data_IF_773386395386
#
_entry.id   IF_773386395386
#
_cell.length_a   1.000
_cell.length_b   1.000
_cell.length_c   1.000
_cell.angle_alpha   90.00
_cell.angle_beta   90.00
_cell.angle_gamma   90.00
#
_symmetry.space_group_name_H-M   'P 1'
#
loop_
_entity.id
_entity.type
_entity.pdbx_description
1 polymer ?
#
# COMPACT_ATOMS: atom_id res chain seq x y z
N UNK A 1 24.28 7.05 3.32
CA UNK A 1 23.12 7.46 2.13
C UNK A 1 22.97 6.55 1.42
N UNK A 2 21.65 6.86 1.02
CA UNK A 2 21.22 5.22 0.09
C UNK A 2 22.20 5.46 -1.05
N UNK A 3 22.46 4.46 -1.69
CA UNK A 3 23.77 3.87 -2.58
C UNK A 3 22.47 4.00 -3.77
N UNK A 4 21.53 4.10 -4.35
CA UNK A 4 21.10 4.07 -5.20
C UNK A 4 19.34 4.88 -5.09
N UNK A 5 18.55 5.66 -6.12
CA UNK A 5 17.13 5.83 -5.88
C UNK A 5 16.58 4.33 -6.12
N UNK A 6 15.94 4.25 -5.66
CA UNK A 6 14.79 3.40 -5.68
C UNK A 6 14.01 2.91 -6.91
N UNK A 7 13.89 1.94 -7.58
CA UNK A 7 13.20 2.17 -9.07
C UNK A 7 11.78 1.51 -7.94
N UNK A 8 10.84 2.12 -8.69
CA UNK A 8 9.31 1.94 -8.64
C UNK A 8 8.68 1.09 -9.31
N UNK A 9 9.20 0.29 -10.44
CA UNK A 9 9.00 -0.87 -11.33
C UNK A 9 9.21 -2.06 -10.53
N UNK A 10 10.47 -2.29 -9.91
CA UNK A 10 11.27 -3.25 -8.87
C UNK A 10 9.79 -3.81 -7.75
N UNK A 11 10.33 -2.12 -7.16
CA UNK A 11 9.34 -2.37 -5.97
C UNK A 11 7.80 -2.84 -6.20
N UNK A 12 6.95 -2.40 -7.08
CA UNK A 12 5.67 -2.74 -7.37
C UNK A 12 5.83 -4.28 -7.28
N UNK A 13 6.84 -4.89 -8.64
CA UNK A 13 6.99 -5.89 -8.50
C UNK A 13 7.69 -6.78 -7.15
N UNK A 14 7.96 -6.21 -6.09
CA UNK A 14 8.60 -7.31 -5.23
C UNK A 14 6.97 -6.93 -3.96
N UNK A 15 6.10 -6.08 -4.35
CA UNK A 15 5.34 -5.84 -3.34
C UNK A 15 4.06 -6.81 -3.81
N UNK A 16 3.81 -6.95 -5.39
CA UNK A 16 3.03 -7.87 -6.12
C UNK A 16 3.39 -9.40 -5.51
N UNK A 17 4.53 -9.89 -5.14
CA UNK A 17 4.97 -11.06 -5.11
C UNK A 17 4.87 -11.29 -3.66
N UNK A 18 4.92 -10.05 -3.01
CA UNK A 18 4.85 -10.40 -1.59
C UNK A 18 2.71 -10.83 -1.34
N UNK A 19 2.33 -9.94 -1.98
CA UNK A 19 0.72 -9.89 -1.73
C UNK A 19 0.31 -11.41 -2.39
N UNK A 20 0.80 -12.06 -3.76
CA UNK A 20 0.68 -12.95 -4.12
C UNK A 20 1.15 -14.44 -3.17
N UNK A 21 2.22 -14.26 -2.55
CA UNK A 21 2.83 -15.34 -1.53
C UNK A 21 1.50 -15.55 -0.05
N UNK A 22 1.04 -14.32 -0.01
CA UNK A 22 0.46 -13.94 1.56
C UNK A 22 -0.92 -13.75 1.46
N UNK A 23 -1.76 -14.72 1.50
CA UNK A 23 -3.01 -14.64 1.21
C UNK A 23 -3.81 -13.80 2.27
N UNK A 24 -2.81 -13.81 3.68
CA UNK A 24 -3.28 -12.79 4.64
C UNK A 24 -3.85 -11.06 4.17
N UNK A 25 -2.78 -10.95 3.65
CA UNK A 25 -3.03 -9.41 2.82
C UNK A 25 -4.15 -9.24 1.94
N UNK A 26 -4.69 -9.97 1.65
CA UNK A 26 -5.96 -10.26 0.77
C UNK A 26 -7.12 -10.02 1.45
N UNK A 27 -7.24 -10.38 2.64
CA UNK A 27 -8.43 -10.91 3.84
C UNK A 27 -8.84 -9.44 3.14
N UNK A 28 -10.44 -9.61 3.11
CA UNK A 28 -11.44 -8.53 3.63
C UNK A 28 -12.25 -8.79 4.59
N UNK A 29 -12.71 -7.98 5.68
CA UNK A 29 -13.48 -8.22 6.61
C UNK A 29 -15.04 -7.58 6.48
N UNK A 30 -15.54 -7.97 6.78
CA UNK A 30 -17.65 -7.52 7.10
C UNK A 30 -17.94 -7.69 8.02
N UNK A 31 -18.76 -6.66 8.72
CA UNK A 31 -19.99 -7.25 9.79
C UNK A 31 -20.78 -7.71 9.39
N UNK A 32 -21.29 -9.10 9.80
CA UNK A 32 -22.94 -9.67 9.28
C UNK A 32 -23.24 -9.79 11.21
N UNK A 33 -24.82 -9.59 11.15
CA UNK A 33 -25.22 -10.07 12.24
C UNK A 33 -24.39 -9.44 13.65
N UNK A 34 -23.82 -8.20 13.48
CA UNK A 34 -22.54 -8.30 14.67
C UNK A 34 -21.59 -9.03 14.60
N UNK A 35 -21.23 -10.02 13.89
CA UNK A 35 -20.03 -10.84 14.01
C UNK A 35 -18.92 -10.25 12.92
N UNK A 36 -17.91 -10.07 13.09
CA UNK A 36 -16.71 -10.15 11.96
C UNK A 36 -16.54 -11.71 11.42
N UNK A 37 -16.31 -11.58 9.68
CA UNK A 37 -16.08 -12.62 8.90
C UNK A 37 -14.91 -12.19 7.87
N UNK A 38 -14.02 -13.02 7.55
CA UNK A 38 -12.67 -12.67 7.10
C UNK A 38 -13.09 -13.48 5.66
N UNK A 39 -12.85 -12.96 4.48
CA UNK A 39 -12.93 -13.52 3.22
C UNK A 39 -12.07 -13.12 2.68
N UNK A 40 -10.90 -14.40 1.59
CA UNK A 40 -10.28 -14.21 0.68
C UNK A 40 -10.67 -13.07 -0.25
N UNK A 41 -10.00 -12.15 -0.63
CA UNK A 41 -10.38 -11.53 -1.64
C UNK A 41 -9.16 -11.73 -3.09
N UNK A 42 -9.78 -11.13 -4.44
CA UNK A 42 -8.90 -11.61 -5.38
C UNK A 42 -7.71 -10.99 -5.34
N UNK A 43 -6.67 -11.43 -6.07
CA UNK A 43 -5.49 -10.81 -6.61
C UNK A 43 -5.83 -9.60 -7.34
N UNK A 44 -5.68 -8.69 -6.63
CA UNK A 44 -5.67 -7.36 -6.94
C UNK A 44 -4.39 -6.08 -6.68
N UNK A 45 -3.55 -6.13 -7.19
CA UNK A 45 -2.35 -5.27 -6.69
C UNK A 45 -2.17 -3.82 -7.11
N UNK A 46 -3.65 -3.39 -7.82
CA UNK A 46 -3.80 -2.00 -9.04
C UNK A 46 -3.60 -1.10 -7.49
N UNK A 47 -2.93 0.11 -7.65
CA UNK A 47 -2.66 0.86 -6.96
C UNK A 47 -1.70 0.77 -5.47
N UNK A 48 -1.30 -0.22 -5.31
CA UNK A 48 -0.72 -1.13 -4.28
C UNK A 48 0.62 -0.17 -3.85
N UNK A 49 1.20 0.54 -5.06
CA UNK A 49 2.29 1.21 -4.52
C UNK A 49 1.73 2.80 -5.40
N UNK A 50 1.72 3.55 -4.57
CA UNK A 50 1.97 5.17 -4.72
C UNK A 50 3.24 5.56 -5.09
N UNK A 51 3.48 6.44 -5.91
CA UNK A 51 4.52 6.88 -6.27
C UNK A 51 4.20 8.69 -6.37
N UNK A 52 4.82 9.40 -5.66
CA UNK A 52 4.77 10.52 -5.42
C UNK A 52 6.03 11.86 -5.62
N UNK A 53 6.37 12.61 -6.51
CA UNK A 53 7.25 13.52 -5.97
C UNK A 53 6.76 14.47 -4.93
N UNK A 54 7.66 15.15 -3.63
CA UNK A 54 7.60 16.24 -3.16
C UNK A 54 8.62 17.21 -2.98
N UNK A 55 8.15 18.11 -2.68
CA UNK A 55 9.14 19.36 -3.14
C UNK A 55 9.72 19.64 -1.39
N UNK A 56 9.52 18.98 -0.80
CA UNK A 56 9.60 18.97 1.03
C UNK A 56 9.13 18.07 1.49
N UNK A 57 9.97 17.81 2.87
CA UNK A 57 9.64 16.38 3.26
C UNK A 57 8.53 16.95 4.23
N UNK A 58 8.08 18.11 4.85
CA UNK A 58 7.06 18.69 5.46
C UNK A 58 5.85 18.18 5.22
N UNK A 59 5.57 18.15 3.41
CA UNK A 59 4.49 17.31 3.06
C UNK A 59 4.48 16.23 3.44
N UNK A 60 4.79 15.12 3.90
CA UNK A 60 5.17 13.63 3.68
C UNK A 60 4.13 13.42 5.26
N UNK A 61 4.09 14.04 5.97
CA UNK A 61 2.99 13.92 6.91
C UNK A 61 1.37 13.69 6.42
N UNK A 62 0.59 14.94 5.83
CA UNK A 62 -0.03 14.98 5.04
C UNK A 62 -0.45 13.31 4.32
N UNK A 63 0.48 12.90 3.30
CA UNK A 63 0.37 12.24 2.25
C UNK A 63 0.17 10.64 3.12
N UNK A 64 1.04 10.54 4.31
CA UNK A 64 1.11 9.50 5.10
C UNK A 64 -0.26 8.74 5.39
N UNK A 65 -0.85 10.52 5.81
CA UNK A 65 -2.43 10.10 6.18
C UNK A 65 -3.34 9.84 5.48
N UNK A 66 -3.19 10.44 3.98
CA UNK A 66 -4.01 10.41 2.85
C UNK A 66 -3.60 8.49 2.65
N UNK A 67 -2.31 8.22 2.49
CA UNK A 67 -2.58 6.45 2.35
C UNK A 67 -2.99 6.13 3.15
N UNK A 68 -2.87 5.78 4.59
CA UNK A 68 -3.46 5.24 5.66
C UNK A 68 -4.98 5.34 5.93
N UNK A 69 -5.47 6.32 5.26
CA UNK A 69 -6.95 6.52 5.14
C UNK A 69 -7.84 5.91 4.01
N UNK A 70 -6.78 5.32 2.98
CA UNK A 70 -7.11 4.89 1.56
C UNK A 70 -7.42 3.38 1.80
N UNK A 71 -7.00 2.72 3.11
CA UNK A 71 -7.21 0.99 3.22
C UNK A 71 -8.74 0.92 3.35
N UNK A 72 -8.84 -0.24 2.59
CA UNK A 72 -10.51 -0.77 2.41
C UNK A 72 -10.90 -2.29 3.11
N UNK A 73 -10.91 -1.77 4.77
CA UNK A 73 -11.05 -3.15 5.25
C UNK A 73 -12.02 -4.27 4.94
N UNK A 74 -12.93 -3.57 3.84
CA UNK A 74 -13.70 -4.60 3.26
C UNK A 74 -13.44 -5.09 2.39
N UNK A 75 -13.41 -4.68 1.02
CA UNK A 75 -12.78 -5.09 -0.36
C UNK A 75 -11.14 -5.57 -0.68
N UNK A 76 -10.31 -5.42 0.08
CA UNK A 76 -8.93 -4.81 0.39
C UNK A 76 -8.44 -3.55 -0.94
N UNK A 77 -7.02 -3.59 -0.62
CA UNK A 77 -5.94 -3.67 -0.30
C UNK A 77 -6.04 -3.56 1.15
N UNK A 78 -5.52 -5.00 2.10
CA UNK A 78 -5.03 -4.76 3.59
C UNK A 78 -3.38 -4.10 3.73
N UNK A 79 -3.11 -3.33 3.02
CA UNK A 79 -1.46 -2.61 2.27
C UNK A 79 -1.81 -2.02 1.69
N UNK A 80 -0.85 -0.68 1.98
CA UNK A 80 -0.29 0.63 1.00
C UNK A 80 1.15 0.79 1.33
N UNK A 81 1.73 0.94 -0.10
CA UNK A 81 3.00 1.12 -0.03
C UNK A 81 3.12 2.86 -0.99
N UNK A 82 4.17 3.44 -0.25
CA UNK A 82 4.36 4.87 -0.81
C UNK A 82 5.81 4.93 -0.74
N UNK A 83 6.04 5.61 -1.88
CA UNK A 83 7.42 5.61 -2.38
C UNK A 83 7.43 7.51 -3.13
N UNK A 84 8.10 8.24 -2.25
CA UNK A 84 8.37 9.51 -2.14
C UNK A 84 9.47 9.55 -2.45
N UNK A 85 10.23 10.23 -3.73
CA UNK A 85 10.73 11.24 -4.51
C UNK A 85 10.72 12.97 -3.74
N UNK A 86 11.97 13.13 -3.11
CA UNK A 86 12.35 13.96 -2.41
C UNK A 86 13.63 14.60 -3.12
N UNK A 87 13.42 16.55 -3.22
CA UNK A 87 14.03 17.18 -3.86
C UNK A 87 16.01 16.43 -3.59
N UNK A 88 16.24 16.03 -2.58
CA UNK A 88 17.67 15.82 -1.99
C UNK A 88 17.78 14.28 -2.23
N UNK A 89 17.12 13.06 -2.89
CA UNK A 89 17.68 11.81 -3.26
C UNK A 89 17.23 10.66 -1.85
#
# INVERSE_FOLDING_TARGET
KPLQTLDAIHLQAALTALIEQHDALRLGFTQQDGQWQATFGALNTRDLLWVHELDSIERLPELADEAQRSLDLKNGPLLRALLVNLPQG
#
